data_IF_155815158671
#
_entry.id   IF_155815158671
#
_cell.length_a   1.000
_cell.length_b   1.000
_cell.length_c   1.000
_cell.angle_alpha   90.00
_cell.angle_beta   90.00
_cell.angle_gamma   90.00
#
_symmetry.space_group_name_H-M   'P 1'
#
loop_
_entity.id
_entity.type
_entity.pdbx_description
1 polymer ?
#
# COMPACT_ATOMS: atom_id res chain seq x y z
N UNK A 1 -41.08 -9.10 9.34
CA UNK A 1 -40.98 -8.29 8.33
C UNK A 1 -40.68 -6.87 8.92
N UNK A 2 -39.12 -6.50 8.60
CA UNK A 2 -37.97 -6.62 7.52
C UNK A 2 -36.90 -5.80 7.64
N UNK A 3 -35.77 -6.51 8.16
CA UNK A 3 -34.43 -5.44 8.18
C UNK A 3 -34.25 -4.87 7.52
N UNK A 4 -33.41 -3.46 7.41
CA UNK A 4 -32.67 -2.64 7.13
C UNK A 4 -31.67 -2.15 7.94
N UNK A 5 -30.20 -2.67 8.15
CA UNK A 5 -29.28 -2.62 6.92
C UNK A 5 -28.25 -1.73 7.31
N UNK A 6 -26.65 -1.51 7.76
CA UNK A 6 -25.91 -1.43 8.29
C UNK A 6 -25.65 0.28 7.16
N UNK A 7 -26.18 0.99 7.29
CA UNK A 7 -25.87 2.16 6.46
C UNK A 7 -24.07 2.85 7.37
N UNK A 8 -22.89 2.41 6.60
CA UNK A 8 -21.82 3.37 6.80
C UNK A 8 -21.92 4.23 6.89
N UNK A 9 -21.17 5.60 7.35
CA UNK A 9 -21.39 6.95 7.37
C UNK A 9 -19.84 7.20 7.19
N UNK A 10 -19.39 7.35 6.03
CA UNK A 10 -18.01 7.85 5.46
C UNK A 10 -17.93 9.40 6.43
N UNK A 11 -17.13 9.60 7.40
CA UNK A 11 -17.20 10.81 8.09
C UNK A 11 -16.22 12.05 6.15
N UNK A 12 -17.57 12.74 6.24
CA UNK A 12 -17.11 14.40 5.87
C UNK A 12 -16.17 14.98 5.97
N UNK A 13 -15.43 15.34 5.84
CA UNK A 13 -14.54 16.17 6.08
C UNK A 13 -13.10 16.72 4.90
N UNK A 14 -12.94 16.76 3.72
CA UNK A 14 -12.14 17.57 3.29
C UNK A 14 -12.26 18.97 3.25
N UNK A 15 -11.56 19.39 3.98
CA UNK A 15 -10.72 20.96 4.13
C UNK A 15 -9.82 21.63 2.99
N UNK A 16 -10.56 21.75 2.19
CA UNK A 16 -9.62 22.68 0.90
C UNK A 16 -8.94 23.51 1.25
N UNK A 17 -7.77 23.34 1.28
CA UNK A 17 -7.10 24.67 1.24
C UNK A 17 -6.16 24.88 -0.34
N UNK A 18 -6.58 25.30 -0.99
CA UNK A 18 -6.22 25.99 -2.12
C UNK A 18 -5.42 26.25 -2.69
N UNK A 19 -4.72 26.30 -3.72
CA UNK A 19 -3.79 27.51 -4.58
C UNK A 19 -4.08 27.51 -6.14
N UNK A 20 -4.11 28.24 -6.51
CA UNK A 20 -4.25 29.09 -7.74
C UNK A 20 -3.47 29.20 -8.21
N UNK A 21 -2.61 28.01 -9.67
CA UNK A 21 -2.45 28.64 -10.57
C UNK A 21 -1.65 27.13 -11.21
N UNK A 22 -2.16 26.72 -12.71
CA UNK A 22 -2.00 26.12 -13.82
C UNK A 22 -1.99 24.31 -13.31
N UNK A 23 -2.82 23.67 -13.53
CA UNK A 23 -2.64 22.19 -13.17
C UNK A 23 -3.10 22.04 -11.45
N UNK A 24 -4.30 21.86 -11.38
CA UNK A 24 -4.83 21.70 -10.02
C UNK A 24 -4.24 21.05 -8.73
N UNK A 25 -3.25 21.39 -8.51
CA UNK A 25 -2.33 20.67 -7.14
C UNK A 25 -3.40 20.89 -6.12
N UNK A 26 -4.09 19.98 -5.37
CA UNK A 26 -5.06 20.26 -4.31
C UNK A 26 -4.16 19.44 -3.60
N UNK A 27 -4.14 20.28 -2.24
CA UNK A 27 -3.82 19.59 -1.06
C UNK A 27 -5.17 19.16 0.12
N UNK A 28 -4.99 17.88 -0.04
CA UNK A 28 -6.24 16.80 0.72
C UNK A 28 -6.04 16.19 1.76
N UNK A 29 -6.26 16.00 3.35
CA UNK A 29 -6.07 15.74 4.02
C UNK A 29 -7.28 14.56 4.25
N UNK A 30 -6.60 13.30 4.65
CA UNK A 30 -7.38 12.23 5.18
C UNK A 30 -7.23 12.17 6.31
N UNK A 31 -8.08 12.18 7.65
CA UNK A 31 -8.11 12.00 8.86
C UNK A 31 -7.74 10.54 9.07
N UNK A 32 -8.12 9.60 8.14
CA UNK A 32 -7.96 8.32 8.39
C UNK A 32 -6.17 8.09 9.37
N UNK A 33 -5.53 8.12 7.85
CA UNK A 33 -4.69 8.15 7.40
C UNK A 33 -3.11 8.83 8.16
N UNK A 34 -3.10 10.32 8.48
CA UNK A 34 -2.50 11.09 8.75
C UNK A 34 -1.68 11.71 7.20
N UNK A 35 -2.59 11.36 6.26
CA UNK A 35 -1.39 11.89 4.44
C UNK A 35 -2.04 13.00 4.25
N UNK A 36 -1.13 13.89 3.88
CA UNK A 36 -1.12 14.68 2.57
C UNK A 36 -0.43 14.71 1.46
N UNK A 37 -1.56 14.94 0.45
CA UNK A 37 -1.31 14.23 -0.92
C UNK A 37 -1.82 15.84 -1.80
N UNK A 38 -1.38 15.09 -2.94
CA UNK A 38 -1.63 15.79 -3.99
C UNK A 38 -2.69 15.49 -5.35
N UNK A 39 -3.65 15.96 -5.91
CA UNK A 39 -4.18 15.08 -7.16
C UNK A 39 -3.05 15.48 -8.50
N UNK A 40 -2.74 14.95 -9.42
CA UNK A 40 -2.14 15.58 -10.79
C UNK A 40 -2.21 14.75 -11.50
N UNK A 41 -3.24 15.25 -12.89
CA UNK A 41 -3.22 13.60 -13.88
C UNK A 41 -3.89 12.61 -13.46
N UNK A 42 -4.83 12.37 -12.72
CA UNK A 42 -5.77 11.40 -12.26
C UNK A 42 -4.71 10.19 -11.72
N UNK A 43 -3.37 11.13 -11.08
CA UNK A 43 -2.38 10.51 -10.15
C UNK A 43 -2.68 11.19 -8.98
N UNK A 44 -2.43 10.30 -7.18
CA UNK A 44 -2.41 10.76 -5.94
C UNK A 44 -0.72 10.73 -5.79
N UNK A 45 -0.01 11.57 -5.62
CA UNK A 45 1.16 11.99 -4.98
C UNK A 45 1.60 12.17 -3.44
N UNK A 46 1.75 11.53 -2.11
CA UNK A 46 2.12 11.77 -1.20
C UNK A 46 2.82 12.81 -0.91
N UNK A 47 2.76 14.04 -0.43
CA UNK A 47 3.52 15.28 -0.37
C UNK A 47 4.04 15.41 1.24
N UNK A 48 3.29 15.12 2.00
CA UNK A 48 3.68 14.96 3.62
C UNK A 48 2.77 14.16 4.60
N UNK A 49 2.98 13.83 5.61
CA UNK A 49 1.96 13.26 6.90
C UNK A 49 1.74 14.45 7.91
N UNK A 50 0.90 14.49 8.88
CA UNK A 50 0.35 14.91 10.13
C UNK A 50 2.14 14.86 10.84
N UNK A 51 2.13 15.68 11.69
CA UNK A 51 3.52 15.72 12.88
C UNK A 51 3.24 14.71 13.79
N UNK A 52 4.51 13.58 13.00
CA UNK A 52 4.58 12.54 13.64
C UNK A 52 3.92 11.68 13.76
N UNK A 53 3.78 10.46 12.88
CA UNK A 53 2.75 9.44 13.22
C UNK A 53 3.89 8.40 13.57
N UNK A 54 2.68 7.47 14.68
CA UNK A 54 3.78 6.17 14.81
C UNK A 54 3.20 4.79 14.14
N UNK A 55 2.42 5.28 13.10
CA UNK A 55 1.97 4.50 11.70
C UNK A 55 2.02 4.82 10.63
N UNK A 56 1.87 4.79 9.60
CA UNK A 56 1.11 5.18 8.25
C UNK A 56 0.71 3.69 7.90
N UNK A 57 -0.58 4.26 7.15
CA UNK A 57 -1.04 3.15 5.96
C UNK A 57 -1.23 3.60 4.93
N UNK A 58 -0.41 4.30 3.94
CA UNK A 58 -0.89 4.48 2.16
C UNK A 58 -1.88 3.38 1.44
N UNK A 59 -3.04 4.35 1.24
CA UNK A 59 -3.63 3.64 0.89
C UNK A 59 -3.33 3.34 -0.86
N UNK A 60 -3.84 2.48 -1.51
CA UNK A 60 -3.84 2.21 -2.44
C UNK A 60 -4.62 3.40 -3.41
N UNK A 61 -5.75 4.03 -3.16
CA UNK A 61 -6.30 5.07 -3.81
C UNK A 61 -7.09 5.81 -2.73
N UNK A 62 -7.37 6.43 -3.53
CA UNK A 62 -8.37 7.93 -2.31
C UNK A 62 -9.52 8.13 -3.83
N UNK A 63 -10.47 8.13 -2.94
CA UNK A 63 -11.44 8.48 -3.91
C UNK A 63 -11.79 7.70 -5.73
N UNK A 64 -11.07 6.73 -5.75
CA UNK A 64 -11.29 6.08 -6.80
C UNK A 64 -9.73 6.30 -8.06
N UNK A 65 -9.19 7.28 -6.96
CA UNK A 65 -8.00 8.10 -7.86
C UNK A 65 -6.33 7.06 -7.18
N UNK A 66 -5.86 6.35 -7.69
CA UNK A 66 -4.85 5.83 -7.32
C UNK A 66 -3.58 6.81 -7.12
N UNK A 67 -2.84 6.08 -5.85
CA UNK A 67 -1.78 6.83 -4.80
C UNK A 67 -0.43 5.99 -6.10
N UNK A 68 0.25 6.92 -6.57
CA UNK A 68 1.43 6.53 -7.29
C UNK A 68 2.46 7.18 -6.90
N UNK A 69 2.62 8.19 -6.18
CA UNK A 69 4.24 8.74 -5.84
C UNK A 69 3.92 8.88 -4.33
N UNK A 70 5.26 8.46 -3.67
CA UNK A 70 6.01 9.22 -2.44
C UNK A 70 6.89 10.08 -2.52
N UNK A 71 6.58 11.53 -2.63
CA UNK A 71 7.32 12.96 -3.24
C UNK A 71 8.58 13.10 -2.24
N UNK A 72 9.54 13.77 -2.44
CA UNK A 72 10.47 14.24 -2.04
C UNK A 72 9.81 14.80 -0.41
N UNK A 73 10.90 14.07 0.60
CA UNK A 73 10.24 14.40 1.65
C UNK A 73 9.00 14.40 2.81
N UNK A 74 8.50 13.23 2.19
CA UNK A 74 7.30 13.66 2.26
C UNK A 74 7.31 13.03 3.81
N UNK A 75 7.82 11.76 4.34
CA UNK A 75 8.16 11.46 5.76
C UNK A 75 9.06 11.95 6.91
N UNK A 76 9.70 13.33 5.81
CA UNK A 76 10.78 13.32 6.57
C UNK A 76 10.59 14.21 8.42
N UNK A 77 11.90 13.84 8.78
CA UNK A 77 11.36 13.66 10.48
C UNK A 77 10.52 13.49 10.92
N UNK A 78 10.20 12.45 10.83
CA UNK A 78 8.75 11.51 10.89
C UNK A 78 9.44 10.66 12.48
N UNK A 79 9.87 11.12 13.32
CA UNK A 79 10.90 10.43 14.28
C UNK A 79 10.48 9.34 15.41
N UNK A 80 8.86 9.54 14.96
CA UNK A 80 7.96 8.58 15.69
C UNK A 80 7.44 7.42 14.64
N UNK A 81 7.78 7.64 13.73
CA UNK A 81 7.45 6.39 12.54
C UNK A 81 8.09 5.04 13.05
N UNK A 82 6.94 4.14 13.39
CA UNK A 82 7.88 3.03 13.62
C UNK A 82 7.44 1.96 12.80
N UNK A 83 6.28 2.02 11.71
CA UNK A 83 5.90 0.88 11.19
C UNK A 83 4.89 1.99 9.23
N UNK A 84 5.63 1.52 8.71
CA UNK A 84 5.18 1.99 7.36
C UNK A 84 4.02 0.74 6.35
N UNK A 85 3.26 0.61 5.91
CA UNK A 85 2.72 0.29 4.82
C UNK A 85 2.42 0.74 3.16
N UNK A 86 2.83 0.38 2.87
CA UNK A 86 3.48 1.01 1.03
C UNK A 86 2.61 0.04 0.04
N UNK A 87 1.39 0.25 -0.79
CA UNK A 87 0.72 -0.02 -1.25
C UNK A 87 1.69 -0.39 -2.93
N UNK A 88 0.89 -1.97 -3.71
CA UNK A 88 1.85 -1.69 -5.30
C UNK A 88 1.55 -1.01 -6.21
N UNK A 89 0.57 0.36 -6.23
CA UNK A 89 0.36 1.41 -7.18
C UNK A 89 1.94 2.40 -6.74
N UNK A 90 2.35 2.81 -5.72
CA UNK A 90 3.92 3.31 -5.70
C UNK A 90 4.77 3.17 -6.70
N UNK A 91 4.87 3.94 -7.52
CA UNK A 91 6.01 3.86 -8.71
C UNK A 91 7.05 4.21 -8.39
N UNK A 92 7.08 5.55 -7.55
CA UNK A 92 8.30 6.69 -7.52
C UNK A 92 8.58 6.83 -5.47
N UNK A 93 9.41 6.56 -5.10
CA UNK A 93 9.45 7.62 -3.67
C UNK A 93 10.69 8.28 -4.42
N UNK A 94 10.35 9.50 -3.58
CA UNK A 94 11.59 10.85 -3.72
C UNK A 94 12.58 10.50 -2.94
N UNK A 95 13.67 11.52 -3.56
CA UNK A 95 14.57 11.56 -2.58
C UNK A 95 14.55 12.12 -0.73
N UNK A 96 14.94 11.47 -0.05
CA UNK A 96 15.15 11.55 1.14
C UNK A 96 13.42 11.82 1.84
N UNK A 97 12.85 10.58 1.27
CA UNK A 97 11.26 10.53 1.52
C UNK A 97 11.27 10.09 3.25
N UNK A 98 12.34 9.29 3.74
CA UNK A 98 12.17 9.26 5.07
C UNK A 98 13.44 9.60 6.17
N UNK A 99 13.87 11.04 5.41
CA UNK A 99 14.86 11.79 6.08
C UNK A 99 14.31 11.37 7.75
N UNK A 100 16.03 10.81 8.55
CA UNK A 100 15.58 11.16 9.72
C UNK A 100 14.00 10.31 10.16
N UNK A 101 13.55 9.04 9.89
CA UNK A 101 12.54 8.49 10.49
C UNK A 101 13.48 7.23 11.34
N UNK A 102 14.00 7.79 12.26
CA UNK A 102 15.00 7.13 13.07
C UNK A 102 14.28 5.83 13.71
N UNK A 103 13.00 6.09 13.91
CA UNK A 103 12.43 4.63 15.07
C UNK A 103 11.77 3.65 14.06
N UNK A 104 11.82 4.03 12.46
CA UNK A 104 11.45 2.93 11.31
C UNK A 104 11.89 2.05 11.01
N UNK A 105 11.60 0.79 11.59
CA UNK A 105 11.87 -0.52 12.06
C UNK A 105 11.16 -1.32 11.76
N UNK A 106 9.66 -1.25 11.03
CA UNK A 106 9.29 -1.91 10.34
C UNK A 106 8.69 -1.50 8.83
N UNK A 107 9.05 -1.75 7.46
CA UNK A 107 8.56 -1.59 6.54
C UNK A 107 7.68 -2.75 5.82
N UNK A 108 6.22 -2.34 5.54
CA UNK A 108 5.46 -3.84 4.72
C UNK A 108 4.64 -3.11 3.07
N UNK A 109 5.85 -3.88 2.53
CA UNK A 109 5.60 -3.73 1.08
C UNK A 109 5.68 -4.97 0.15
N UNK A 110 5.32 -4.50 -1.08
CA UNK A 110 5.27 -5.11 -2.26
C UNK A 110 6.22 -6.21 -2.85
N UNK A 111 7.07 -7.33 -2.56
CA UNK A 111 8.18 -7.74 -3.38
C UNK A 111 8.29 -7.09 -5.13
N UNK A 112 9.48 -6.60 -4.73
CA UNK A 112 9.93 -6.28 -5.84
C UNK A 112 9.35 -4.41 -6.64
N UNK A 113 9.32 -4.52 -4.99
CA UNK A 113 8.54 -2.79 -5.38
C UNK A 113 9.49 -1.58 -5.35
N UNK A 114 9.12 -0.58 -5.89
CA UNK A 114 10.22 0.67 -5.74
C UNK A 114 10.96 0.52 -4.17
N UNK A 115 9.62 0.45 -3.10
CA UNK A 115 10.29 0.40 -2.08
C UNK A 115 11.35 -0.71 -1.35
N UNK A 116 11.54 -1.50 -2.16
CA UNK A 116 12.69 -2.72 -2.16
C UNK A 116 14.32 -2.10 -2.08
N UNK A 117 13.72 -0.79 -3.01
CA UNK A 117 15.45 -0.04 -3.66
C UNK A 117 15.66 0.63 -2.46
N UNK A 118 14.87 1.04 -1.69
CA UNK A 118 14.93 1.98 -0.66
C UNK A 118 16.03 1.45 0.50
N UNK A 119 17.42 1.68 0.67
CA UNK A 119 17.71 1.04 1.56
C UNK A 119 17.61 2.27 2.86
N UNK A 120 17.35 0.84 3.98
CA UNK A 120 16.94 2.06 5.50
C UNK A 120 18.71 1.30 6.38
N UNK A 121 18.99 2.04 6.56
CA UNK A 121 20.31 1.38 7.68
C UNK A 121 19.64 0.69 8.69
N UNK A 122 18.42 0.73 9.17
CA UNK A 122 17.72 -0.14 10.62
C UNK A 122 16.61 -0.44 10.35
N UNK A 123 15.81 -0.51 9.29
CA UNK A 123 14.53 -1.33 8.97
C UNK A 123 14.29 -2.59 8.79
N UNK A 124 13.53 -3.17 9.45
CA UNK A 124 13.42 -4.98 9.00
C UNK A 124 11.93 -4.46 7.59
N UNK A 125 12.25 -4.82 6.68
CA UNK A 125 11.54 -4.87 5.23
C UNK A 125 10.35 -5.78 5.38
N UNK A 126 9.32 -6.05 5.54
CA UNK A 126 8.41 -7.35 6.37
C UNK A 126 7.97 -7.08 4.62
N UNK A 127 7.51 -8.50 3.66
CA UNK A 127 6.88 -8.34 2.64
C UNK A 127 5.63 -8.76 2.59
N UNK A 128 4.60 -8.28 2.74
CA UNK A 128 3.23 -9.11 2.78
C UNK A 128 2.65 -9.47 1.31
N UNK A 129 3.29 -9.29 0.51
CA UNK A 129 2.58 -10.13 -1.08
C UNK A 129 3.07 -11.64 -0.93
N UNK A 130 2.15 -12.22 -1.36
CA UNK A 130 2.73 -13.88 -1.06
C UNK A 130 2.82 -14.20 0.17
N UNK A 131 2.38 -13.40 1.35
CA UNK A 131 2.56 -14.35 2.73
C UNK A 131 1.17 -14.39 2.43
N UNK A 132 0.32 -14.84 2.66
CA UNK A 132 -0.69 -14.82 2.53
C UNK A 132 -1.18 -15.89 3.75
N UNK A 133 -0.61 -16.79 4.54
CA UNK A 133 -0.94 -16.54 6.10
C UNK A 133 -0.37 -16.01 7.05
N UNK A 134 -0.02 -15.04 6.73
CA UNK A 134 0.14 -13.83 7.71
C UNK A 134 1.52 -14.38 8.91
N UNK A 135 2.28 -14.95 8.45
CA UNK A 135 3.37 -15.85 8.89
C UNK A 135 4.89 -14.96 8.71
N UNK A 136 4.96 -13.50 8.24
CA UNK A 136 5.72 -13.18 7.81
C UNK A 136 6.99 -13.33 6.82
N UNK A 137 6.79 -14.81 6.19
CA UNK A 137 7.65 -15.46 5.03
C UNK A 137 6.64 -16.31 3.98
N UNK A 138 7.05 -16.05 2.91
CA UNK A 138 7.10 -16.74 1.73
C UNK A 138 6.89 -17.94 1.53
N UNK A 139 6.25 -19.06 1.88
CA UNK A 139 6.49 -20.49 1.67
C UNK A 139 5.83 -21.29 1.18
N UNK A 140 5.81 -22.16 1.90
CA UNK A 140 4.95 -23.44 1.27
C UNK A 140 3.69 -23.30 2.01
N UNK A 141 3.60 -22.77 3.32
CA UNK A 141 2.25 -22.59 4.14
C UNK A 141 1.16 -21.76 2.84
N UNK A 142 1.70 -20.40 2.46
CA UNK A 142 0.82 -19.77 1.82
C UNK A 142 0.95 -20.46 0.31
N UNK A 143 1.80 -21.24 -0.17
CA UNK A 143 1.37 -21.72 -1.80
C UNK A 143 0.04 -22.75 -1.05
N UNK A 144 0.31 -23.50 -0.07
CA UNK A 144 -1.20 -24.05 0.12
C UNK A 144 -2.64 -23.69 0.36
N UNK A 145 -2.42 -22.18 1.10
CA UNK A 145 -3.73 -21.69 0.70
C UNK A 145 -3.56 -21.28 -0.80
N UNK A 146 -2.90 -20.58 -1.49
CA UNK A 146 -3.36 -20.24 -3.01
C UNK A 146 -4.01 -21.48 -3.38
N UNK A 147 -3.09 -23.05 -3.34
CA UNK A 147 -3.65 -23.65 -3.80
C UNK A 147 -5.07 -23.91 -3.58
N UNK A 148 -5.59 -24.13 -2.42
CA UNK A 148 -6.86 -24.48 -1.83
C UNK A 148 -7.87 -23.24 -2.16
N UNK A 149 -7.21 -21.78 -3.03
CA UNK A 149 -8.74 -21.27 -3.97
C UNK A 149 -8.64 -21.72 -5.16
N UNK A 150 -7.65 -22.50 -6.05
CA UNK A 150 -7.57 -22.69 -7.32
C UNK A 150 -8.33 -24.52 -7.44
N UNK A 151 -8.32 -25.49 -6.38
CA UNK A 151 -8.46 -26.78 -6.53
C UNK A 151 -9.61 -27.14 -7.20
N UNK A 152 -10.51 -26.25 -7.83
CA UNK A 152 -11.83 -26.73 -8.44
C UNK A 152 -11.83 -26.12 -9.87
N UNK A 153 -10.95 -25.46 -10.77
CA UNK A 153 -11.25 -25.07 -11.45
C UNK A 153 -11.88 -23.58 -12.23
N UNK A 154 -12.33 -22.86 -10.55
CA UNK A 154 -12.57 -21.89 -10.58
C UNK A 154 -12.28 -20.73 -10.42
N UNK A 155 -12.53 -19.84 -11.82
CA UNK A 155 -11.78 -18.06 -11.12
C UNK A 155 -12.31 -17.28 -10.34
N UNK A 156 -11.84 -17.19 -9.02
CA UNK A 156 -12.40 -16.37 -8.46
C UNK A 156 -12.21 -14.63 -8.56
N UNK A 157 -13.38 -13.93 -8.38
CA UNK A 157 -13.40 -12.81 -8.46
C UNK A 157 -12.50 -11.95 -7.08
N UNK A 158 -11.42 -11.21 -7.54
CA UNK A 158 -10.45 -10.95 -5.78
C UNK A 158 -11.43 -11.03 -4.68
N UNK A 159 -11.68 -11.22 -3.64
CA UNK A 159 -12.03 -10.65 -2.09
C UNK A 159 -10.92 -10.18 -1.34
N UNK A 160 -9.62 -10.73 -1.43
CA UNK A 160 -8.79 -10.33 -0.88
C UNK A 160 -7.31 -9.54 -2.29
N UNK A 161 -6.73 -8.87 -2.13
CA UNK A 161 -6.22 -8.45 -3.27
C UNK A 161 -4.42 -9.30 -2.72
N UNK A 162 -4.03 -9.66 -1.38
CA UNK A 162 -3.03 -10.21 -1.18
C UNK A 162 -3.06 -12.03 -2.19
N UNK A 163 -4.23 -12.78 -2.80
CA UNK A 163 -3.91 -13.64 -3.57
C UNK A 163 -3.81 -13.17 -4.89
N UNK A 164 -4.25 -11.95 -5.26
CA UNK A 164 -3.82 -11.57 -6.94
C UNK A 164 -2.43 -11.20 -6.66
N UNK A 165 -1.59 -12.09 -7.42
CA UNK A 165 -0.02 -11.60 -7.48
C UNK A 165 0.03 -11.09 -8.64
N UNK A 166 -0.70 -11.39 -9.47
CA UNK A 166 -0.06 -10.87 -11.19
C UNK A 166 -1.34 -9.62 -11.21
N UNK A 167 -2.53 -9.03 -10.37
CA UNK A 167 -3.43 -7.85 -10.88
C UNK A 167 -4.00 -8.10 -11.54
N UNK A 168 -4.67 -8.92 -12.11
CA UNK A 168 -5.50 -8.87 -13.08
C UNK A 168 -6.93 -9.07 -12.62
N UNK A 169 -7.20 -9.49 -11.20
CA UNK A 169 -8.53 -8.88 -10.51
C UNK A 169 -9.14 -10.59 -10.02
N UNK A 170 -8.29 -11.37 -10.90
CA UNK A 170 -8.90 -13.21 -10.87
C UNK A 170 -7.78 -13.47 -9.47
N UNK A 171 -8.16 -14.59 -8.79
CA UNK A 171 -7.36 -15.59 -8.24
C UNK A 171 -7.14 -17.11 -9.43
N UNK A 172 -5.82 -17.37 -10.05
CA UNK A 172 -5.88 -18.14 -11.00
C UNK A 172 -4.88 -19.08 -11.31
N UNK A 173 -4.39 -19.58 -11.79
CA UNK A 173 -3.26 -20.23 -12.11
C UNK A 173 -1.42 -19.61 -12.20
N UNK A 174 -1.69 -18.25 -13.11
CA UNK A 174 -0.85 -17.46 -12.90
C UNK A 174 -0.12 -17.15 -11.49
N UNK A 175 -1.55 -16.65 -10.51
CA UNK A 175 -0.68 -16.29 -9.27
C UNK A 175 0.12 -17.19 -9.07
N UNK A 176 -0.41 -18.74 -8.71
CA UNK A 176 0.00 -19.72 -8.64
C UNK A 176 1.39 -20.39 -8.86
N UNK A 177 1.97 -19.45 -10.18
CA UNK A 177 2.66 -18.89 -10.95
C UNK A 177 4.03 -17.85 -10.11
N UNK A 178 3.23 -17.38 -9.91
CA UNK A 178 3.92 -16.16 -9.07
C UNK A 178 4.74 -16.46 -7.73
N UNK A 179 3.60 -17.17 -7.03
CA UNK A 179 3.79 -17.77 -5.97
C UNK A 179 5.01 -18.65 -5.80
N UNK A 180 5.33 -19.28 -6.94
CA UNK A 180 6.36 -20.27 -7.20
C UNK A 180 7.70 -19.82 -6.96
N UNK A 181 7.51 -18.30 -8.04
CA UNK A 181 8.94 -17.54 -8.41
C UNK A 181 9.15 -16.78 -6.72
N UNK A 182 7.87 -16.44 -5.91
CA UNK A 182 8.83 -15.54 -4.94
C UNK A 182 9.24 -16.53 -4.10
N UNK A 183 8.75 -17.91 -3.55
CA UNK A 183 8.96 -19.14 -3.21
C UNK A 183 11.19 -19.50 -3.12
N UNK A 184 11.20 -19.29 -4.28
CA UNK A 184 12.56 -19.82 -5.58
C UNK A 184 13.48 -18.96 -5.46
N UNK A 185 12.76 -17.78 -4.80
CA UNK A 185 14.04 -16.44 -5.54
C UNK A 185 14.11 -15.73 -7.02
N UNK A 186 13.04 -16.39 -7.68
CA UNK A 186 13.44 -16.01 -9.04
C UNK A 186 12.91 -15.24 -9.97
N UNK A 187 12.02 -14.34 -9.33
CA UNK A 187 11.42 -12.68 -9.41
C UNK A 187 12.39 -12.01 -8.19
#
# INVERSE_FOLDING_TARGET
MGVYGSGYILPDIIRWVGNSSSNAVYNLYDYADDLVYVVDNDNIRITSTLKNPTAVVIPAEINGISVTDIEDYAFADCSGLRSITVPKSIRNIGGNAFMNCYNLCEAYCYYNSVFDKYYFDHTVIKHYYGDVDGDGAVNLSDYAVYKSYITDGLEFTAESEALDLNNDMTIDAFDMYYIDRLMNGLI
#
